data_IF_208091773468
#
_entry.id   IF_208091773468
#
_cell.length_a   1.000
_cell.length_b   1.000
_cell.length_c   1.000
_cell.angle_alpha   90.00
_cell.angle_beta   90.00
_cell.angle_gamma   90.00
#
_symmetry.space_group_name_H-M   'P 1'
#
loop_
_entity.id
_entity.type
_entity.pdbx_description
1 polymer ?
#
# COMPACT_ATOMS: atom_id res chain seq x y z
N UNK A 1 4.77 -21.70 1.43
CA UNK A 1 3.87 -20.67 2.19
C UNK A 1 2.05 -21.10 2.01
N UNK A 2 1.50 -20.75 3.04
CA UNK A 2 0.21 -20.80 2.91
C UNK A 2 -0.83 -20.48 1.64
N UNK A 3 -1.14 -21.08 0.97
CA UNK A 3 -2.10 -20.40 -0.58
C UNK A 3 -2.86 -19.28 -0.49
N UNK A 4 -3.28 -19.14 0.57
CA UNK A 4 -4.19 -17.50 1.02
C UNK A 4 -3.08 -16.67 0.75
N UNK A 5 -1.87 -16.42 1.41
CA UNK A 5 -1.32 -15.60 1.44
C UNK A 5 0.08 -15.34 0.55
N UNK A 6 -0.12 -16.04 -0.15
CA UNK A 6 0.38 -16.02 -2.06
C UNK A 6 -0.34 -15.42 -2.81
N UNK A 7 -1.71 -15.76 -3.09
CA UNK A 7 -2.72 -15.16 -2.89
C UNK A 7 -2.70 -13.65 -3.00
N UNK A 8 -2.63 -12.92 -1.85
CA UNK A 8 -2.73 -11.82 -1.32
C UNK A 8 -1.91 -11.06 -1.82
N UNK A 9 -0.54 -11.20 -1.84
CA UNK A 9 1.09 -11.05 -2.79
C UNK A 9 0.58 -10.49 -3.72
N UNK A 10 0.27 -11.78 -4.68
CA UNK A 10 -0.55 -11.78 -6.16
C UNK A 10 -1.53 -10.84 -6.42
N UNK A 11 -2.38 -10.49 -5.62
CA UNK A 11 -3.24 -9.43 -5.60
C UNK A 11 -2.84 -8.03 -5.40
N UNK A 12 -1.66 -7.59 -4.45
CA UNK A 12 -0.85 -6.43 -4.43
C UNK A 12 -0.08 -6.19 -5.50
N UNK A 13 0.50 -7.02 -6.34
CA UNK A 13 1.13 -7.27 -7.37
C UNK A 13 0.94 -6.54 -8.58
N UNK A 14 -0.64 -7.15 -8.85
CA UNK A 14 -1.76 -6.40 -9.53
C UNK A 14 -2.40 -5.35 -9.55
N UNK A 15 -2.72 -4.90 -8.17
CA UNK A 15 -3.22 -3.44 -7.93
C UNK A 15 -1.88 -2.54 -8.23
N UNK A 16 -0.63 -2.91 -7.82
CA UNK A 16 0.50 -1.81 -8.05
C UNK A 16 0.31 -1.93 -9.53
N UNK A 17 0.37 -2.74 -10.64
CA UNK A 17 0.39 -2.55 -11.74
C UNK A 17 -1.03 -1.62 -12.36
N UNK A 18 -2.21 -1.80 -11.72
CA UNK A 18 -3.28 -0.95 -12.07
C UNK A 18 -2.78 0.51 -11.61
N UNK A 19 -2.38 0.53 -10.66
CA UNK A 19 -1.85 2.14 -9.76
C UNK A 19 -0.75 2.80 -10.92
N UNK A 20 0.29 2.01 -11.52
CA UNK A 20 1.21 2.16 -12.64
C UNK A 20 0.68 3.20 -13.46
N UNK A 21 -0.46 2.50 -14.14
CA UNK A 21 -1.08 3.25 -15.00
C UNK A 21 -1.65 4.59 -14.54
N UNK A 22 -2.00 5.08 -13.58
CA UNK A 22 -2.19 6.39 -13.30
C UNK A 22 -0.84 7.28 -13.48
N UNK A 23 0.67 6.40 -13.54
CA UNK A 23 1.89 7.89 -13.36
C UNK A 23 1.35 7.96 -15.08
N UNK A 24 1.77 9.22 -14.97
CA UNK A 24 1.66 10.05 -16.52
C UNK A 24 0.30 10.18 -17.34
N UNK A 25 -1.05 9.49 -16.52
CA UNK A 25 -2.24 9.77 -17.18
C UNK A 25 -2.49 11.39 -16.67
N UNK A 26 -3.34 11.68 -17.82
CA UNK A 26 -3.88 12.74 -18.01
C UNK A 26 -5.23 13.03 -16.79
N UNK A 27 -4.65 13.96 -15.85
CA UNK A 27 -5.99 14.19 -14.67
C UNK A 27 -7.15 14.71 -14.98
N UNK A 28 -7.24 15.41 -15.89
CA UNK A 28 -8.17 15.95 -16.64
C UNK A 28 -9.67 14.97 -17.32
N UNK A 29 -8.72 13.57 -17.83
CA UNK A 29 -9.77 13.00 -17.94
C UNK A 29 -10.82 12.24 -16.58
N UNK A 30 -12.18 12.37 -17.63
CA UNK A 30 -12.87 11.76 -16.25
C UNK A 30 -13.17 10.95 -14.94
N UNK A 31 -11.78 9.58 -15.58
CA UNK A 31 -11.91 8.49 -15.06
C UNK A 31 -10.45 8.64 -14.32
N UNK A 32 -9.15 9.06 -14.64
CA UNK A 32 -8.39 8.93 -13.84
C UNK A 32 -8.34 9.39 -12.44
N UNK A 33 -8.68 10.60 -12.40
CA UNK A 33 -8.59 11.29 -10.69
C UNK A 33 -9.30 9.78 -10.16
N UNK A 34 -10.61 9.64 -10.24
CA UNK A 34 -11.54 8.74 -9.26
C UNK A 34 -10.31 6.89 -9.72
N UNK A 35 -10.22 6.52 -10.26
CA UNK A 35 -9.01 5.45 -10.73
C UNK A 35 -8.07 5.37 -10.09
N UNK A 36 -7.18 6.23 -10.16
CA UNK A 36 -5.80 6.64 -9.33
C UNK A 36 -6.25 6.39 -7.81
N UNK A 37 -7.28 6.83 -7.45
CA UNK A 37 -7.77 6.95 -5.93
C UNK A 37 -7.97 5.43 -5.33
N UNK A 38 -8.97 4.93 -6.26
CA UNK A 38 -9.51 3.53 -5.56
C UNK A 38 -8.49 2.41 -5.76
N UNK A 39 -7.32 2.51 -7.19
CA UNK A 39 -6.24 1.90 -7.31
C UNK A 39 -5.20 1.99 -5.81
N UNK A 40 -4.88 3.45 -5.39
CA UNK A 40 -4.16 3.56 -4.50
C UNK A 40 -4.91 3.18 -2.94
N UNK A 41 -5.65 3.14 -2.52
CA UNK A 41 -6.67 2.80 -1.67
C UNK A 41 -6.37 1.21 -1.10
N UNK A 42 -6.99 0.18 -2.33
CA UNK A 42 -6.61 -0.98 -2.50
C UNK A 42 -5.52 -1.19 -2.47
N UNK A 43 -4.47 -0.76 -3.46
CA UNK A 43 -2.78 -1.23 -3.41
C UNK A 43 -2.59 -1.22 -1.84
N UNK A 44 -2.64 -0.03 -1.23
CA UNK A 44 -2.15 0.56 0.15
C UNK A 44 -2.48 -0.53 1.31
N UNK A 45 -3.86 -0.53 1.20
CA UNK A 45 -4.56 -1.65 2.02
C UNK A 45 -3.96 -3.13 1.89
N UNK A 46 -3.78 -3.41 0.52
CA UNK A 46 -2.90 -5.01 0.35
C UNK A 46 -1.91 -4.95 1.06
N UNK A 47 -1.11 -4.17 0.59
CA UNK A 47 0.27 -3.52 0.92
C UNK A 47 0.68 -4.11 2.80
N UNK A 48 -0.17 -3.13 3.76
CA UNK A 48 -0.05 -2.98 5.13
C UNK A 48 -0.47 -4.89 5.95
N UNK A 49 -1.62 -5.58 5.02
CA UNK A 49 -2.20 -6.04 4.99
C UNK A 49 -0.74 -7.93 4.60
N UNK A 50 -0.32 -7.16 3.92
CA UNK A 50 1.14 -8.35 3.36
C UNK A 50 1.92 -8.36 4.36
N UNK A 51 2.01 -6.83 4.90
CA UNK A 51 3.47 -6.62 5.33
C UNK A 51 3.16 -7.18 7.08
N UNK A 52 2.16 -7.10 7.38
CA UNK A 52 1.40 -7.69 8.91
C UNK A 52 2.03 -9.41 9.02
N UNK A 53 1.30 -9.57 7.47
CA UNK A 53 1.60 -11.21 7.62
C UNK A 53 3.30 -11.31 7.28
N UNK A 54 4.27 -10.95 7.01
CA UNK A 54 5.40 -11.10 6.65
C UNK A 54 5.98 -10.96 8.27
N UNK A 55 5.72 -10.06 8.74
CA UNK A 55 5.86 -9.65 10.34
C UNK A 55 5.55 -10.81 11.17
N UNK A 56 4.38 -11.65 11.30
CA UNK A 56 3.79 -12.70 12.12
C UNK A 56 4.59 -14.15 11.85
N UNK A 57 4.80 -14.28 10.37
CA UNK A 57 4.96 -15.69 10.60
C UNK A 57 6.32 -15.71 10.07
N UNK A 58 7.42 -14.44 9.36
CA UNK A 58 8.82 -14.60 9.18
C UNK A 58 9.74 -14.34 10.47
N UNK A 59 9.11 -13.48 11.42
CA UNK A 59 9.54 -12.52 12.01
C UNK A 59 9.44 -12.84 13.79
N UNK A 60 7.66 -13.92 13.53
CA UNK A 60 7.40 -14.72 14.96
C UNK A 60 6.70 -13.42 15.76
N UNK A 61 6.49 -12.14 15.22
CA UNK A 61 5.87 -11.00 16.44
C UNK A 61 4.13 -11.09 16.43
N UNK A 62 3.70 -11.63 17.71
CA UNK A 62 2.50 -12.12 17.56
C UNK A 62 1.83 -11.05 18.63
N UNK A 63 2.33 -10.44 19.29
CA UNK A 63 2.14 -9.43 20.61
C UNK A 63 1.79 -8.45 20.37
N UNK A 64 1.59 -7.59 18.95
CA UNK A 64 0.93 -6.65 18.53
C UNK A 64 -0.55 -6.74 18.81
N UNK A 65 -1.23 -5.93 20.37
CA UNK A 65 -2.80 -6.11 19.94
C UNK A 65 -3.26 -5.50 19.11
N UNK A 66 -4.18 -6.22 18.14
CA UNK A 66 -4.94 -5.95 17.39
C UNK A 66 -4.72 -5.21 15.59
N UNK A 67 -4.64 -6.16 14.70
CA UNK A 67 -5.47 -6.37 13.59
C UNK A 67 -5.37 -4.60 12.89
N UNK A 68 -4.83 -3.91 13.03
CA UNK A 68 -5.40 -2.34 12.57
C UNK A 68 -3.75 -1.70 11.18
N UNK A 69 -4.04 -0.74 10.22
CA UNK A 69 -2.82 -0.74 9.45
C UNK A 69 -1.68 0.12 10.17
N UNK A 70 -1.83 0.58 11.53
CA UNK A 70 -0.98 1.61 12.21
C UNK A 70 -0.32 1.03 12.51
N UNK A 71 -0.54 -0.48 13.38
CA UNK A 71 0.41 -1.12 14.41
C UNK A 71 0.86 -2.02 12.98
N UNK A 72 0.92 -2.75 12.19
CA UNK A 72 1.22 -3.19 11.48
C UNK A 72 2.25 -2.85 10.63
N UNK A 73 2.24 -1.24 10.22
CA UNK A 73 3.58 -0.33 9.58
C UNK A 73 4.70 -0.44 10.52
N UNK A 74 4.11 0.15 12.08
CA UNK A 74 5.13 0.15 13.05
C UNK A 74 5.77 -0.57 13.15
N UNK A 75 5.53 -2.33 12.97
CA UNK A 75 5.88 -3.69 13.22
C UNK A 75 6.78 -4.10 12.12
N UNK A 76 6.42 -3.61 11.07
CA UNK A 76 7.06 -3.82 9.80
C UNK A 76 8.48 -3.04 9.66
N UNK A 77 8.25 -1.83 10.60
CA UNK A 77 8.80 -0.92 10.34
C UNK A 77 10.65 -0.93 11.19
N UNK A 78 10.00 -2.35 12.64
CA UNK A 78 10.47 -2.13 13.63
C UNK A 78 11.50 -3.21 13.21
N UNK A 79 11.10 -4.08 12.45
CA UNK A 79 11.82 -5.31 12.01
C UNK A 79 12.37 -4.92 10.43
N UNK A 80 12.61 -3.63 9.80
CA UNK A 80 12.96 -3.44 8.60
C UNK A 80 12.63 -3.67 7.24
N UNK A 81 11.12 -3.88 7.00
CA UNK A 81 10.62 -4.24 6.13
C UNK A 81 10.10 -2.96 4.78
N UNK A 82 10.02 -1.83 6.31
CA UNK A 82 10.15 -0.70 5.39
C UNK A 82 10.90 0.25 6.18
N UNK A 83 11.15 1.30 5.72
CA UNK A 83 12.34 2.15 6.49
C UNK A 83 12.10 4.08 6.00
N UNK A 84 10.95 4.41 5.60
CA UNK A 84 10.40 5.36 5.08
C UNK A 84 9.35 5.69 6.30
N UNK A 85 9.17 7.06 6.91
CA UNK A 85 8.22 7.48 7.79
C UNK A 85 6.94 7.88 7.19
N UNK A 86 7.18 7.91 5.65
CA UNK A 86 6.22 8.74 4.55
C UNK A 86 5.03 7.41 4.49
N UNK A 87 5.61 6.12 5.26
CA UNK A 87 3.98 5.08 4.80
C UNK A 87 2.87 4.96 6.05
N UNK A 88 3.29 6.44 7.11
CA UNK A 88 2.28 6.56 8.54
C UNK A 88 1.63 7.96 7.69
N UNK A 89 2.62 8.83 6.79
CA UNK A 89 1.51 10.22 5.92
C UNK A 89 0.34 9.34 4.50
N UNK A 90 0.96 7.95 4.32
CA UNK A 90 -0.06 7.82 3.81
C UNK A 90 -0.90 6.53 4.25
N UNK A 91 -1.16 6.99 5.17
CA UNK A 91 -2.04 5.81 5.98
C UNK A 91 -3.06 7.14 6.25
N UNK A 92 -2.72 8.22 6.46
CA UNK A 92 -3.29 9.25 6.46
C UNK A 92 -3.94 9.54 5.44
N UNK A 93 -3.26 9.39 4.33
CA UNK A 93 -4.14 10.16 3.01
C UNK A 93 -5.17 8.90 2.72
N UNK A 94 -4.99 8.10 3.04
CA UNK A 94 -5.87 6.71 2.45
C UNK A 94 -6.92 6.77 3.59
N UNK A 95 -6.87 7.35 4.73
CA UNK A 95 -8.12 7.55 5.81
C UNK A 95 -9.13 8.58 5.57
N UNK A 96 -7.92 9.62 4.95
CA UNK A 96 -8.97 11.07 4.50
C UNK A 96 -9.80 10.85 3.38
N UNK A 97 -8.80 9.87 2.24
CA UNK A 97 -9.75 9.81 0.91
C UNK A 97 -10.91 8.87 1.12
N UNK A 98 -10.92 8.47 2.10
CA UNK A 98 -12.43 7.70 2.62
C UNK A 98 -13.58 8.11 3.04
N UNK A 99 -12.97 9.54 2.95
CA UNK A 99 -14.33 10.96 3.50
C UNK A 99 -14.51 11.88 2.25
N UNK A 100 -13.58 12.10 0.68
CA UNK A 100 -13.72 12.82 0.11
C UNK A 100 -14.59 12.31 -0.84
N UNK A 101 -15.70 13.68 -0.15
CA UNK A 101 -16.95 12.91 -1.03
C UNK A 101 -16.74 14.02 -2.21
N UNK A 102 -15.95 14.67 -2.30
CA UNK A 102 -16.27 16.64 -3.19
C UNK A 102 -15.05 16.16 -3.65
N UNK A 103 -13.83 15.28 -3.91
CA UNK A 103 -12.89 15.08 -4.85
C UNK A 103 -11.32 15.76 -4.70
N UNK A 104 -11.69 16.99 -3.40
CA UNK A 104 -10.66 17.82 -3.40
C UNK A 104 -9.07 17.33 -2.29
N UNK A 105 -9.42 15.89 -1.40
CA UNK A 105 -8.57 15.39 -1.13
C UNK A 105 -7.98 14.68 -2.11
N UNK A 106 -8.61 14.08 -2.75
CA UNK A 106 -8.08 13.39 -3.81
C UNK A 106 -6.84 14.12 -5.38
N UNK A 107 -7.58 15.09 -5.42
CA UNK A 107 -6.89 16.03 -6.41
C UNK A 107 -5.06 17.04 -6.00
N UNK A 108 -5.63 16.99 -4.40
CA UNK A 108 -4.26 17.93 -3.83
C UNK A 108 -3.24 16.50 -3.76
N UNK A 109 -3.77 15.07 -3.34
CA UNK A 109 -2.44 13.74 -3.05
C UNK A 109 -2.25 13.34 -4.46
N UNK A 110 -2.67 13.86 -5.42
CA UNK A 110 -2.33 13.06 -6.95
C UNK A 110 -0.92 12.70 -7.57
N UNK A 111 -0.43 13.73 -7.34
CA UNK A 111 0.82 13.79 -7.61
C UNK A 111 2.03 12.93 -6.44
N UNK A 112 1.58 12.68 -4.88
CA UNK A 112 2.13 12.26 -4.08
C UNK A 112 1.91 10.79 -4.48
N UNK A 113 0.83 10.22 -4.35
CA UNK A 113 0.41 9.17 -5.11
C UNK A 113 1.02 8.25 -6.61
N UNK A 114 0.70 9.08 -6.97
CA UNK A 114 1.52 8.51 -8.51
C UNK A 114 3.14 8.72 -7.99
N UNK A 115 3.28 9.56 -7.78
CA UNK A 115 4.94 9.39 -7.31
C UNK A 115 5.71 8.73 -6.15
N UNK A 116 5.73 9.58 -4.94
CA UNK A 116 6.87 8.95 -4.07
C UNK A 116 5.86 7.72 -3.45
N UNK A 117 4.61 7.87 -2.73
CA UNK A 117 3.92 6.72 -2.86
C UNK A 117 3.66 5.19 -3.45
N UNK A 118 3.67 5.63 -4.94
CA UNK A 118 3.80 4.23 -5.55
C UNK A 118 5.03 4.26 -5.48
N UNK A 119 6.25 4.75 -5.67
CA UNK A 119 8.10 4.35 -5.40
C UNK A 119 8.09 3.83 -4.15
N UNK A 120 7.88 3.62 -3.18
CA UNK A 120 7.44 3.59 -2.00
C UNK A 120 7.15 1.99 -2.22
N UNK A 121 5.63 1.97 -2.34
CA UNK A 121 4.64 0.44 -2.61
C UNK A 121 5.79 -0.83 -3.21
N UNK A 122 6.54 0.31 -4.66
CA UNK A 122 7.23 -0.90 -5.21
C UNK A 122 8.18 -1.21 -5.18
N UNK A 123 9.35 -0.30 -4.14
CA UNK A 123 10.50 -0.68 -3.84
C UNK A 123 10.43 -2.08 -2.57
N UNK A 124 9.21 -1.61 -1.59
CA UNK A 124 8.42 -2.31 -0.57
C UNK A 124 8.22 -4.06 -1.53
N UNK A 125 7.42 -3.97 -2.41
CA UNK A 125 7.12 -4.91 -3.23
C UNK A 125 8.26 -6.12 -3.97
N UNK A 126 9.19 -5.18 -3.98
CA UNK A 126 10.51 -5.56 -5.03
C UNK A 126 11.11 -6.37 -3.67
N UNK A 127 11.84 -5.72 -2.45
CA UNK A 127 12.45 -6.52 -1.37
C UNK A 127 11.86 -7.25 -0.63
N UNK A 128 10.34 -7.27 -0.77
CA UNK A 128 9.77 -8.98 0.02
C UNK A 128 9.44 -9.79 -1.27
N UNK A 129 9.72 -9.81 -2.42
CA UNK A 129 9.60 -10.62 -3.17
C UNK A 129 10.52 -12.25 -2.77
N UNK A 130 11.69 -12.20 -2.13
CA UNK A 130 12.29 -13.32 -1.97
C UNK A 130 11.66 -14.21 -1.01
N UNK A 131 10.48 -13.37 -0.20
CA UNK A 131 9.46 -14.12 1.18
C UNK A 131 8.38 -15.39 0.41
N UNK A 132 8.21 -15.00 -1.00
CA UNK A 132 7.05 -15.06 -1.81
C UNK A 132 7.21 -15.86 -3.08
N UNK A 133 8.72 -16.41 -2.99
CA UNK A 133 9.68 -17.55 -4.29
C UNK A 133 9.49 -18.70 -3.46
N UNK A 134 8.27 -19.61 -4.27
CA UNK A 134 8.58 -20.74 -4.24
C UNK A 134 9.71 -21.37 -5.73
#
# INVERSE_FOLDING_TARGET
MESKYFNRYQSLCRSLENLRQSRGADIDDQFVLPATVQNYNLTFDLSWKVLKELVTHEFGMTDFAAGSPREALKSAFSVGLISDDRWMDMLRVRNTLAHDYDGQVALRYFDDIVGDYFTLIEAMVMDIAQYYKE
#
